data_IF_654706723167
#
_entry.id   IF_654706723167
#
_cell.length_a   1.000
_cell.length_b   1.000
_cell.length_c   1.000
_cell.angle_alpha   90.00
_cell.angle_beta   90.00
_cell.angle_gamma   90.00
#
_symmetry.space_group_name_H-M   'P 1'
#
loop_
_entity.id
_entity.type
_entity.pdbx_description
1 polymer ?
#
# COMPACT_ATOMS: atom_id res chain seq x y z
N UNK A 1 -0.44 15.93 6.51
CA UNK A 1 -1.11 14.68 5.41
C UNK A 1 -0.90 13.03 6.36
N UNK A 2 -1.98 12.77 5.64
CA UNK A 2 -2.08 11.57 6.09
C UNK A 2 -0.94 10.09 5.77
N UNK A 3 0.06 9.14 6.61
CA UNK A 3 0.95 8.32 6.20
C UNK A 3 0.09 7.26 6.43
N UNK A 4 -0.09 6.38 5.13
CA UNK A 4 -0.69 5.01 5.30
C UNK A 4 0.57 4.17 4.74
N UNK A 5 0.41 2.79 5.41
CA UNK A 5 1.22 1.96 5.87
C UNK A 5 0.54 0.51 5.72
N UNK A 6 0.91 -0.05 4.85
CA UNK A 6 -0.34 -1.59 4.78
C UNK A 6 1.07 -2.67 4.59
N UNK A 7 1.30 -3.28 5.58
CA UNK A 7 2.22 -4.44 5.84
C UNK A 7 1.31 -5.46 5.10
N UNK A 8 2.02 -6.63 3.95
CA UNK A 8 1.57 -7.99 3.71
C UNK A 8 2.73 -8.43 3.79
N UNK A 9 2.07 -9.79 3.64
CA UNK A 9 2.71 -11.31 4.15
C UNK A 9 2.06 -12.06 3.00
N UNK A 10 3.04 -12.42 2.05
CA UNK A 10 2.63 -13.64 0.80
C UNK A 10 2.94 -14.60 0.54
N UNK A 11 2.36 -15.59 0.75
CA UNK A 11 2.59 -16.83 0.21
C UNK A 11 4.04 -16.52 -0.90
N UNK A 12 5.00 -17.51 -0.42
CA UNK A 12 6.42 -17.31 -1.22
C UNK A 12 6.07 -17.24 -2.18
N UNK A 13 5.82 -18.08 -2.96
CA UNK A 13 5.51 -18.73 -4.15
C UNK A 13 4.52 -18.02 -5.18
N UNK A 14 3.95 -16.99 -4.26
CA UNK A 14 3.05 -16.01 -5.04
C UNK A 14 3.64 -14.19 -5.45
N UNK A 15 5.39 -14.11 -4.33
CA UNK A 15 5.34 -13.17 -4.65
C UNK A 15 5.50 -12.13 -6.38
N UNK A 16 5.74 -12.94 -7.02
CA UNK A 16 5.86 -12.55 -7.83
C UNK A 16 4.66 -12.28 -8.97
N UNK A 17 3.68 -12.84 -8.43
CA UNK A 17 2.09 -12.68 -8.96
C UNK A 17 1.86 -11.28 -8.38
N UNK A 18 2.32 -11.00 -7.07
CA UNK A 18 1.83 -9.82 -6.41
C UNK A 18 2.51 -8.62 -7.22
N UNK A 19 3.71 -8.64 -7.46
CA UNK A 19 4.83 -7.31 -8.03
C UNK A 19 3.89 -7.14 -9.13
N UNK A 20 3.52 -8.37 -9.83
CA UNK A 20 2.89 -8.14 -11.66
C UNK A 20 1.63 -7.20 -11.21
N UNK A 21 0.49 -7.47 -10.14
CA UNK A 21 -0.37 -6.41 -9.95
C UNK A 21 -0.27 -5.26 -9.64
N UNK A 22 0.96 -4.90 -8.35
CA UNK A 22 1.60 -3.60 -8.23
C UNK A 22 2.07 -2.93 -9.64
N UNK A 23 2.82 -3.53 -10.20
CA UNK A 23 3.22 -3.00 -11.14
C UNK A 23 2.50 -2.38 -12.50
N UNK A 24 1.59 -2.87 -12.25
CA UNK A 24 0.31 -2.47 -13.35
C UNK A 24 -0.19 -1.88 -12.87
N UNK A 25 -0.58 -1.38 -11.44
CA UNK A 25 -1.79 -0.63 -10.71
C UNK A 25 -0.54 0.81 -10.02
N UNK A 26 0.89 0.50 -10.26
CA UNK A 26 1.00 1.61 -8.75
C UNK A 26 1.00 3.04 -9.61
N UNK A 27 1.28 3.37 -10.81
CA UNK A 27 0.94 4.59 -10.84
C UNK A 27 -0.67 5.15 -11.59
N UNK A 28 -1.42 4.05 -11.33
CA UNK A 28 -2.95 4.47 -11.54
C UNK A 28 -3.48 5.02 -9.90
N UNK A 29 -2.24 4.38 -8.61
CA UNK A 29 -3.09 4.37 -7.73
C UNK A 29 -2.12 5.61 -7.10
N UNK A 30 -0.68 6.19 -7.74
CA UNK A 30 -0.03 7.67 -7.50
C UNK A 30 -0.70 8.50 -8.11
N UNK A 31 -1.32 8.30 -8.71
CA UNK A 31 -1.75 9.64 -9.43
C UNK A 31 -3.41 10.07 -9.00
N UNK A 32 -3.82 8.72 -8.24
CA UNK A 32 -5.25 8.74 -8.00
C UNK A 32 -5.33 10.32 -6.92
N UNK A 33 -6.35 11.31 -7.04
CA UNK A 33 -6.76 12.16 -6.68
C UNK A 33 -6.40 11.91 -4.87
N UNK A 34 -5.49 13.14 -4.51
CA UNK A 34 -5.51 13.02 -3.16
C UNK A 34 -4.01 12.32 -3.05
N UNK A 35 -3.06 11.65 -3.62
CA UNK A 35 -2.14 10.79 -3.44
C UNK A 35 -1.13 11.57 -3.70
N UNK A 36 -0.76 11.83 -2.65
CA UNK A 36 1.23 12.67 -2.77
C UNK A 36 2.26 11.81 -2.91
N UNK A 37 2.39 10.35 -2.67
CA UNK A 37 3.63 9.87 -2.45
C UNK A 37 2.97 8.23 -2.57
N UNK A 38 3.65 6.99 -2.83
CA UNK A 38 3.54 5.83 -2.91
C UNK A 38 5.06 5.71 -3.67
N UNK A 39 5.35 4.17 -2.53
CA UNK A 39 6.39 3.69 -2.51
C UNK A 39 6.22 2.51 -1.93
N UNK A 40 6.83 0.96 -2.37
CA UNK A 40 6.66 -0.45 -2.37
C UNK A 40 8.16 -0.69 -1.09
N UNK A 41 7.77 -1.14 0.14
CA UNK A 41 8.83 -1.79 0.94
C UNK A 41 8.62 -2.67 0.92
N UNK A 42 10.31 -3.20 1.02
CA UNK A 42 10.50 -4.78 1.27
C UNK A 42 11.46 -5.42 2.87
N UNK A 43 10.67 -6.07 2.61
CA UNK A 43 11.40 -6.60 4.55
C UNK A 43 12.78 -6.83 4.40
N UNK A 44 13.68 -6.51 5.65
CA UNK A 44 14.71 -6.84 5.03
C UNK A 44 15.17 -8.52 5.38
N UNK A 45 14.63 -9.11 6.19
CA UNK A 45 14.76 -10.54 6.45
C UNK A 45 13.87 -11.28 5.79
N UNK A 46 12.88 -11.06 5.46
CA UNK A 46 11.87 -11.65 4.81
C UNK A 46 11.47 -11.27 3.51
N UNK A 47 12.10 -11.90 2.46
CA UNK A 47 11.30 -11.79 0.94
C UNK A 47 10.22 -11.23 0.95
N UNK A 48 9.46 -12.10 1.41
CA UNK A 48 7.88 -12.29 0.76
C UNK A 48 7.27 -11.38 1.69
N UNK A 49 7.27 -10.71 2.71
CA UNK A 49 6.77 -9.72 2.86
C UNK A 49 6.99 -8.20 2.57
N UNK A 50 5.95 -7.75 2.62
CA UNK A 50 6.16 -5.97 1.91
C UNK A 50 5.05 -4.98 2.44
N UNK A 51 5.58 -3.65 2.13
CA UNK A 51 4.65 -3.02 2.99
C UNK A 51 4.57 -2.10 2.04
N UNK A 52 3.66 -1.11 1.95
CA UNK A 52 2.93 -0.03 0.55
C UNK A 52 3.09 0.82 2.24
N UNK A 53 4.06 2.57 1.66
CA UNK A 53 4.02 3.62 1.96
C UNK A 53 3.74 4.67 1.29
N UNK A 54 2.34 5.70 1.90
CA UNK A 54 1.51 5.77 1.16
C UNK A 54 1.41 7.77 1.48
N UNK A 55 1.58 8.78 0.99
CA UNK A 55 1.10 10.03 1.59
C UNK A 55 -0.97 10.18 1.06
N UNK A 56 -1.43 10.57 1.87
CA UNK A 56 -3.03 11.03 1.11
C UNK A 56 -3.34 12.56 1.90
N UNK A 57 -3.90 13.36 1.58
CA UNK A 57 -3.90 14.64 1.51
C UNK A 57 -4.68 14.77 2.42
N UNK A 58 -6.04 13.87 2.72
CA UNK A 58 -7.28 13.91 3.90
C UNK A 58 -6.93 12.61 4.34
N UNK A 59 -8.36 11.96 5.16
CA UNK A 59 -8.28 11.03 5.56
C UNK A 59 -9.52 10.31 4.81
N UNK A 60 -10.09 11.55 4.18
CA UNK A 60 -11.36 11.40 3.30
C UNK A 60 -10.52 11.21 1.84
N UNK A 61 -9.64 11.65 1.44
CA UNK A 61 -8.81 11.17 0.44
C UNK A 61 -8.57 9.74 0.39
N UNK A 62 -7.93 9.71 1.41
CA UNK A 62 -7.72 7.93 1.40
C UNK A 62 -8.67 7.19 1.57
N UNK A 63 -10.35 7.22 1.82
CA UNK A 63 -11.15 6.84 2.18
C UNK A 63 -12.10 6.79 0.28
N UNK A 64 -12.03 7.82 -0.28
CA UNK A 64 -12.62 8.14 -1.84
C UNK A 64 -11.22 6.75 -2.51
N UNK A 65 -10.48 6.80 -2.43
CA UNK A 65 -9.75 5.73 -2.92
C UNK A 65 -10.06 4.44 -2.38
N UNK A 66 -10.69 3.64 -1.14
CA UNK A 66 -10.61 2.56 -1.03
C UNK A 66 -12.12 2.25 -1.15
N UNK A 67 -12.74 3.37 -1.62
CA UNK A 67 -14.17 3.07 -2.32
C UNK A 67 -14.11 3.06 -3.77
N UNK A 68 -12.95 2.93 -4.41
CA UNK A 68 -12.88 3.50 -5.32
C UNK A 68 -12.70 1.49 -6.23
N UNK A 69 -12.92 2.02 -7.35
CA UNK A 69 -12.57 0.48 -8.35
C UNK A 69 -11.38 -0.04 -8.06
N UNK A 70 -10.75 1.35 -8.60
CA UNK A 70 -9.33 0.85 -8.84
C UNK A 70 -8.93 0.35 -7.96
N UNK A 71 -9.15 0.24 -6.48
CA UNK A 71 -8.69 -0.28 -5.04
C UNK A 71 -9.61 -1.45 -4.93
N UNK A 72 -10.83 -1.69 -5.41
CA UNK A 72 -11.43 -3.11 -5.07
C UNK A 72 -10.77 -3.69 -5.91
N UNK A 73 -10.79 -3.62 -6.82
CA UNK A 73 -10.20 -4.36 -8.08
C UNK A 73 -8.85 -5.07 -7.29
N UNK A 74 -7.59 -3.87 -7.25
CA UNK A 74 -6.43 -4.53 -7.03
C UNK A 74 -6.03 -5.47 -6.03
N UNK A 75 -7.08 -4.74 -4.74
CA UNK A 75 -7.16 -5.41 -3.56
C UNK A 75 -7.81 -6.64 -3.30
N UNK A 76 -8.58 -7.03 -4.58
CA UNK A 76 -9.29 -8.30 -4.48
C UNK A 76 -8.16 -9.84 -5.26
N UNK A 77 -7.75 -8.79 -6.25
CA UNK A 77 -6.29 -9.61 -6.78
C UNK A 77 -5.48 -9.76 -5.60
N UNK A 78 -4.94 -8.90 -4.94
CA UNK A 78 -3.78 -9.10 -3.86
C UNK A 78 -4.40 -9.91 -2.95
N UNK A 79 -5.24 -10.01 -2.16
CA UNK A 79 -5.60 -10.83 -0.69
C UNK A 79 -5.86 -11.84 -1.07
N UNK A 80 -5.74 -12.49 -1.77
CA UNK A 80 -5.89 -13.98 -2.29
C UNK A 80 -4.35 -14.76 -2.53
N UNK A 81 -3.23 -13.86 -2.38
CA UNK A 81 -1.96 -14.45 -2.49
C UNK A 81 -0.88 -13.87 -0.77
N UNK A 82 -2.37 -13.46 0.50
CA UNK A 82 -1.91 -13.85 1.47
C UNK A 82 -1.95 -14.74 2.03
N UNK A 83 -0.47 -14.98 2.71
CA UNK A 83 -0.23 -16.31 3.73
C UNK A 83 -0.59 -15.75 5.47
N UNK A 84 -0.52 -14.59 5.60
CA UNK A 84 -1.09 -14.00 6.73
C UNK A 84 -2.07 -12.46 6.62
N UNK A 85 -2.80 -12.51 7.72
CA UNK A 85 -3.89 -11.13 7.35
C UNK A 85 -2.84 -9.99 7.53
N UNK A 86 -3.23 -8.92 6.35
CA UNK A 86 -2.57 -7.82 6.55
C UNK A 86 -2.92 -6.84 7.57
N UNK A 87 -1.89 -6.10 7.74
CA UNK A 87 -1.76 -4.93 9.00
C UNK A 87 -1.65 -3.77 7.88
N UNK A 88 -2.74 -2.50 8.42
CA UNK A 88 -3.00 -1.48 7.71
C UNK A 88 -3.04 -0.08 9.26
N UNK A 89 -1.88 0.77 8.77
CA UNK A 89 -1.73 1.94 9.81
C UNK A 89 -1.94 3.16 9.24
N UNK A 90 -2.66 3.90 9.98
CA UNK A 90 -2.60 5.27 9.60
C UNK A 90 -2.36 6.34 10.54
N UNK A 91 -1.64 7.20 10.36
CA UNK A 91 -0.47 8.07 10.40
C UNK A 91 -0.42 9.52 10.21
N UNK A 92 0.12 10.37 11.13
CA UNK A 92 0.62 11.72 10.83
C UNK A 92 1.90 12.18 11.51
N UNK A 93 2.65 12.66 11.08
CA UNK A 93 3.99 13.53 11.73
C UNK A 93 3.40 13.98 12.67
N UNK A 94 3.71 14.18 13.98
CA UNK A 94 3.48 14.26 15.43
C UNK A 94 4.64 15.61 15.74
N UNK A 95 5.66 15.31 15.49
CA UNK A 95 6.79 15.93 15.42
C UNK A 95 7.91 15.60 14.71
N UNK A 96 8.64 17.18 13.73
CA UNK A 96 9.39 16.57 12.97
C UNK A 96 10.90 17.44 13.40
N UNK A 97 11.81 16.09 13.31
CA UNK A 97 13.04 16.62 13.52
C UNK A 97 13.83 17.26 12.57
N UNK A 98 14.59 18.81 12.15
CA UNK A 98 15.53 18.66 11.31
C UNK A 98 16.72 18.90 12.23
N UNK A 99 17.61 18.30 10.79
CA UNK A 99 18.97 18.77 11.63
C UNK A 99 19.53 19.68 10.60
#
# INVERSE_FOLDING_TARGET
>A
MLIRIVRMTFREDKVDDFLEIFNNSKNKIRHFEGCHFLELLRDLDAPHVFMTHSHWETEQALETYRQSELFKTTWAATKVLFADKPMAFSSRVFVKINE
#
